data_IF_044396991615
#
_entry.id   IF_044396991615
#
_cell.length_a   1.000
_cell.length_b   1.000
_cell.length_c   1.000
_cell.angle_alpha   90.00
_cell.angle_beta   90.00
_cell.angle_gamma   90.00
#
_symmetry.space_group_name_H-M   'P 1'
#
loop_
_entity.id
_entity.type
_entity.pdbx_description
1 polymer ?
#
# COMPACT_ATOMS: atom_id res chain seq x y z
N UNK A 1 -30.48 16.83 -25.20
CA UNK A 1 -29.80 17.27 -24.69
C UNK A 1 -28.21 16.51 -23.99
N UNK A 2 -27.51 17.56 -23.90
CA UNK A 2 -26.27 17.03 -23.19
C UNK A 2 -25.52 15.76 -22.44
N UNK A 3 -24.99 15.44 -23.04
CA UNK A 3 -24.36 13.96 -21.71
C UNK A 3 -23.25 14.01 -21.61
N UNK A 4 -23.16 13.61 -20.25
CA UNK A 4 -21.79 13.83 -19.60
C UNK A 4 -21.58 12.26 -18.71
N UNK A 5 -20.37 11.71 -19.12
CA UNK A 5 -19.83 10.54 -18.92
C UNK A 5 -18.98 10.43 -18.11
N UNK A 6 -17.85 9.24 -17.16
CA UNK A 6 -17.11 8.86 -16.87
C UNK A 6 -16.42 7.61 -17.45
N UNK A 7 -15.64 7.73 -17.69
CA UNK A 7 -14.46 7.17 -18.93
C UNK A 7 -13.21 6.61 -18.37
N UNK A 8 -13.06 5.60 -18.13
CA UNK A 8 -12.00 4.88 -17.35
C UNK A 8 -11.14 5.48 -16.16
N UNK A 9 -11.70 4.81 -15.28
CA UNK A 9 -11.64 5.47 -13.37
C UNK A 9 -10.79 4.41 -12.45
N UNK A 10 -9.94 5.06 -12.18
CA UNK A 10 -9.01 4.47 -11.46
C UNK A 10 -9.62 3.79 -10.23
N UNK A 11 -10.12 2.60 -9.94
CA UNK A 11 -10.27 2.37 -8.15
C UNK A 11 -10.00 2.06 -7.41
N UNK A 12 -10.08 2.54 -6.01
CA UNK A 12 -9.14 2.76 -4.75
C UNK A 12 -9.57 2.02 -3.58
N UNK A 13 -9.43 0.95 -3.43
CA UNK A 13 -10.11 0.00 -2.47
C UNK A 13 -8.99 0.36 -0.76
N UNK A 14 -9.96 0.76 0.50
CA UNK A 14 -9.73 1.34 1.35
C UNK A 14 -11.08 0.31 2.41
N UNK A 15 -10.71 -0.37 3.47
CA UNK A 15 -11.42 -1.01 4.38
C UNK A 15 -10.51 -1.41 5.77
N UNK A 16 -11.28 -1.31 7.02
CA UNK A 16 -10.46 -2.09 8.01
C UNK A 16 -10.45 -3.63 8.14
N UNK A 17 -9.54 -4.00 8.29
CA UNK A 17 -9.52 -5.51 8.45
C UNK A 17 -9.82 -5.78 9.75
N UNK A 18 -11.08 -6.33 9.35
CA UNK A 18 -12.56 -6.68 10.11
C UNK A 18 -11.77 -8.01 11.52
N UNK A 19 -10.73 -8.44 11.41
CA UNK A 19 -10.41 -9.32 12.27
C UNK A 19 -9.31 -8.76 13.23
N UNK A 20 -9.45 -8.83 14.52
CA UNK A 20 -8.50 -8.60 15.42
C UNK A 20 -8.08 -6.91 16.09
N UNK A 21 -8.54 -5.94 15.09
CA UNK A 21 -8.85 -4.84 15.30
C UNK A 21 -7.23 -3.94 16.30
N UNK A 22 -7.71 -3.41 17.53
CA UNK A 22 -6.30 -3.02 18.18
C UNK A 22 -5.95 -3.58 18.90
N UNK A 23 -5.78 -5.07 18.69
CA UNK A 23 -5.15 -5.91 19.86
C UNK A 23 -4.01 -6.54 18.69
N UNK A 24 -4.62 -6.68 17.88
CA UNK A 24 -4.09 -7.49 16.49
C UNK A 24 -2.94 -6.48 16.02
N UNK A 25 -2.78 -4.84 16.07
CA UNK A 25 -2.18 -3.99 15.49
C UNK A 25 -1.06 -3.81 16.66
N UNK A 26 -1.48 -4.19 18.16
CA UNK A 26 -0.47 -4.02 19.31
C UNK A 26 0.60 -5.19 18.78
N UNK A 27 0.23 -6.45 18.52
CA UNK A 27 0.95 -7.69 18.53
C UNK A 27 1.92 -7.65 16.73
N UNK A 28 1.44 -7.02 16.22
CA UNK A 28 1.98 -6.58 14.55
C UNK A 28 2.85 -5.10 15.21
N UNK A 29 2.55 -4.79 15.93
CA UNK A 29 3.68 -3.61 16.20
C UNK A 29 4.78 -4.05 17.05
N UNK A 30 4.82 -5.01 17.68
CA UNK A 30 5.38 -5.68 18.33
C UNK A 30 6.38 -5.97 17.81
N UNK A 31 5.87 -7.16 17.07
CA UNK A 31 6.96 -8.00 16.25
C UNK A 31 7.25 -7.07 15.13
N UNK A 32 6.80 -6.37 14.38
CA UNK A 32 7.35 -5.65 13.50
C UNK A 32 8.64 -5.10 14.00
N UNK A 33 8.83 -4.57 15.31
CA UNK A 33 9.57 -3.68 15.99
C UNK A 33 11.15 -4.57 16.36
N UNK A 34 10.59 -6.03 16.74
CA UNK A 34 11.64 -6.71 17.12
C UNK A 34 12.35 -7.65 15.45
N UNK A 35 11.48 -7.69 14.63
CA UNK A 35 11.77 -8.01 13.12
C UNK A 35 13.20 -6.87 13.16
N UNK A 36 12.86 -5.64 13.04
CA UNK A 36 13.31 -4.54 12.17
C UNK A 36 14.99 -4.34 13.26
N UNK A 37 14.63 -4.87 14.59
CA UNK A 37 15.60 -4.42 15.72
C UNK A 37 17.05 -5.65 15.12
N UNK A 38 16.16 -6.67 14.71
CA UNK A 38 17.33 -8.29 14.66
C UNK A 38 17.53 -8.83 13.13
N UNK A 39 17.13 -8.00 12.57
CA UNK A 39 17.08 -8.09 10.81
C UNK A 39 18.93 -7.51 10.69
N UNK A 40 19.84 -7.64 10.28
CA UNK A 40 20.74 -6.93 10.53
C UNK A 40 20.99 -6.78 8.93
N UNK A 41 20.57 -7.62 8.14
CA UNK A 41 20.79 -7.42 6.71
C UNK A 41 19.74 -6.70 6.39
N UNK A 42 18.34 -6.56 6.30
CA UNK A 42 17.90 -5.32 6.26
C UNK A 42 18.51 -3.94 6.59
N UNK A 43 18.67 -3.61 8.04
CA UNK A 43 19.21 -2.60 8.32
C UNK A 43 20.39 -2.01 7.72
N UNK A 44 21.54 -2.98 7.49
CA UNK A 44 22.44 -2.39 6.44
C UNK A 44 22.15 -2.14 5.19
N UNK A 45 21.18 -3.28 4.45
CA UNK A 45 20.55 -2.33 3.08
C UNK A 45 19.59 -1.25 3.07
N UNK A 46 18.77 -0.83 4.38
CA UNK A 46 18.26 0.42 4.16
C UNK A 46 19.37 1.34 4.27
N UNK A 47 20.11 1.69 5.30
CA UNK A 47 21.44 2.29 5.15
C UNK A 47 22.09 2.40 4.03
N UNK A 48 22.62 2.12 3.24
CA UNK A 48 23.19 1.73 2.31
C UNK A 48 22.43 2.70 1.05
N UNK A 49 20.73 2.19 1.08
CA UNK A 49 20.48 3.01 -0.08
C UNK A 49 19.70 4.36 0.75
N UNK A 50 20.24 4.41 1.68
CA UNK A 50 19.78 5.77 2.12
C UNK A 50 18.11 5.78 2.81
N UNK A 51 17.47 4.80 2.70
CA UNK A 51 16.16 4.78 3.50
C UNK A 51 16.25 5.14 4.76
N UNK A 52 15.68 6.13 5.08
CA UNK A 52 15.14 6.79 6.28
C UNK A 52 14.09 5.72 7.32
N UNK A 53 14.59 4.80 7.94
CA UNK A 53 14.45 3.71 8.71
C UNK A 53 14.72 2.27 8.41
N UNK A 54 13.30 1.51 8.17
CA UNK A 54 14.15 0.10 8.08
C UNK A 54 12.79 -0.17 7.58
N UNK A 55 13.46 -0.92 6.04
CA UNK A 55 12.58 -2.10 5.57
C UNK A 55 13.21 -3.34 5.48
N UNK A 56 12.39 -4.25 5.05
CA UNK A 56 12.49 -5.77 5.51
C UNK A 56 12.38 -6.37 3.75
N UNK A 57 12.20 -5.31 2.76
CA UNK A 57 11.65 -5.66 1.29
C UNK A 57 13.02 -6.26 0.35
N UNK A 58 14.16 -5.88 1.01
CA UNK A 58 15.25 -6.68 0.23
C UNK A 58 15.71 -8.16 1.13
N UNK A 59 15.10 -7.99 2.71
CA UNK A 59 16.25 -9.14 3.30
C UNK A 59 15.18 -10.58 3.78
N UNK A 60 13.92 -10.43 4.41
CA UNK A 60 13.16 -11.05 4.03
C UNK A 60 12.22 -11.51 3.47
N UNK A 61 11.65 -12.91 2.90
CA UNK A 61 10.42 -13.60 1.84
C UNK A 61 10.01 -14.04 2.30
N UNK A 62 9.80 -14.49 3.79
CA UNK A 62 9.18 -15.41 4.18
C UNK A 62 8.26 -14.64 5.87
N UNK A 63 7.77 -13.74 5.92
CA UNK A 63 7.24 -13.14 6.75
C UNK A 63 6.17 -14.21 7.22
N UNK A 64 5.01 -14.41 6.50
CA UNK A 64 3.93 -15.80 7.00
C UNK A 64 4.39 -16.80 7.40
N UNK A 65 5.15 -17.59 7.00
CA UNK A 65 5.71 -18.99 8.00
C UNK A 65 6.86 -18.64 9.19
N UNK A 66 7.53 -17.26 9.13
CA UNK A 66 8.31 -17.12 10.59
C UNK A 66 7.29 -16.77 11.61
N UNK A 67 6.08 -16.22 11.42
CA UNK A 67 5.24 -15.86 12.44
C UNK A 67 3.55 -16.04 11.78
N UNK A 68 2.85 -16.51 12.82
CA UNK A 68 1.50 -16.82 12.52
C UNK A 68 0.51 -16.04 12.83
N UNK A 69 1.15 -14.45 13.66
CA UNK A 69 0.07 -13.32 13.09
C UNK A 69 0.50 -12.70 11.40
N UNK A 70 1.22 -12.45 10.98
CA UNK A 70 1.66 -12.20 9.46
C UNK A 70 1.03 -13.64 9.04
N UNK A 71 1.58 -14.54 9.23
CA UNK A 71 0.10 -15.65 7.83
C UNK A 71 -1.34 -15.21 8.24
N UNK A 72 -1.69 -14.71 9.59
CA UNK A 72 -3.12 -14.21 9.59
C UNK A 72 -3.49 -13.23 9.05
N UNK A 73 -2.83 -12.10 9.23
CA UNK A 73 -2.69 -11.04 8.34
C UNK A 73 -2.35 -11.09 6.75
N UNK A 74 -1.86 -12.16 6.19
CA UNK A 74 -1.77 -12.69 4.97
C UNK A 74 -3.28 -13.00 3.97
N UNK A 75 -3.54 -14.01 4.88
CA UNK A 75 -5.00 -14.80 4.64
C UNK A 75 -6.30 -13.53 4.83
N UNK A 76 -6.07 -12.84 5.70
CA UNK A 76 -7.32 -11.35 5.78
C UNK A 76 -6.84 -10.23 4.30
N UNK A 77 -5.52 -10.10 4.10
CA UNK A 77 -5.30 -9.59 3.07
C UNK A 77 -5.78 -10.35 1.78
N UNK A 78 -5.68 -11.42 1.60
CA UNK A 78 -5.99 -12.59 0.40
C UNK A 78 -7.62 -12.15 0.09
N UNK A 79 -8.67 -11.75 1.35
CA UNK A 79 -9.74 -12.14 1.10
C UNK A 79 -10.36 -10.63 0.53
N UNK A 80 -9.37 -10.01 1.09
CA UNK A 80 -9.76 -7.73 0.81
C UNK A 80 -9.53 -8.26 -0.73
N UNK A 81 -8.08 -8.62 -1.12
CA UNK A 81 -7.64 -8.75 -2.61
C UNK A 81 -8.51 -9.32 -3.36
N UNK A 82 -9.20 -10.50 -3.22
CA UNK A 82 -10.42 -11.65 -3.80
C UNK A 82 -11.93 -10.60 -4.14
N UNK A 83 -12.33 -9.56 -3.01
CA UNK A 83 -13.36 -9.04 -2.44
C UNK A 83 -12.67 -7.75 -3.94
N UNK A 84 -12.09 -6.98 -4.03
CA UNK A 84 -11.25 -5.76 -4.55
C UNK A 84 -11.14 -6.64 -6.22
N UNK A 85 -10.72 -7.57 -6.58
CA UNK A 85 -10.54 -8.11 -8.01
C UNK A 85 -12.53 -8.10 -8.56
N UNK A 86 -12.90 -8.66 -7.78
CA UNK A 86 -14.77 -8.68 -8.16
C UNK A 86 -14.88 -7.08 -8.49
N UNK A 87 -14.32 -6.46 -7.96
CA UNK A 87 -15.20 -4.80 -8.13
C UNK A 87 -14.12 -4.13 -9.36
N UNK A 88 -13.35 -4.97 -9.73
CA UNK A 88 -12.45 -4.55 -10.96
C UNK A 88 -13.09 -5.16 -12.47
N UNK A 89 -14.09 -6.21 -11.94
CA UNK A 89 -14.77 -7.12 -12.99
C UNK A 89 -13.24 -7.29 -13.80
N UNK A 90 -12.65 -8.08 -13.74
CA UNK A 90 -11.24 -8.70 -14.58
C UNK A 90 -11.97 -9.85 -14.85
N UNK A 91 -11.65 -10.65 -15.68
CA UNK A 91 -11.92 -12.29 -16.44
C UNK A 91 -11.87 -13.15 -15.41
N UNK A 92 -10.62 -12.68 -15.21
CA UNK A 92 -9.64 -13.86 -14.41
C UNK A 92 -10.54 -13.92 -12.91
N UNK A 93 -10.02 -15.55 -12.16
CA UNK A 93 -11.38 -15.44 -10.94
C UNK A 93 -10.14 -14.99 -9.59
N UNK A 94 -10.63 -14.76 -8.97
CA UNK A 94 -10.20 -14.18 -7.78
C UNK A 94 -9.27 -15.47 -7.05
N UNK A 95 -9.57 -16.40 -7.50
CA UNK A 95 -8.83 -17.60 -6.67
C UNK A 95 -7.55 -17.36 -7.82
N UNK A 96 -7.19 -17.03 -9.15
CA UNK A 96 -5.61 -16.75 -9.70
C UNK A 96 -5.08 -15.81 -9.05
N UNK A 97 -5.34 -14.93 -8.21
CA UNK A 97 -4.31 -14.09 -7.56
C UNK A 97 -3.81 -14.64 -6.21
N UNK A 98 -2.31 -14.55 -5.91
CA UNK A 98 -1.71 -14.77 -4.56
C UNK A 98 -1.09 -13.72 -3.94
N UNK A 99 -0.38 -13.82 -2.94
CA UNK A 99 0.14 -12.89 -2.28
C UNK A 99 1.39 -12.96 -2.40
N UNK A 100 2.06 -12.38 -3.69
CA UNK A 100 3.70 -12.32 -3.87
C UNK A 100 5.04 -11.85 -3.38
N UNK A 101 4.74 -11.37 -2.54
CA UNK A 101 5.47 -10.29 -1.28
C UNK A 101 4.84 -9.73 -0.50
N UNK A 102 5.36 -9.37 0.69
CA UNK A 102 4.76 -8.82 1.61
C UNK A 102 6.00 -8.72 2.82
N UNK A 103 5.91 -7.20 3.20
CA UNK A 103 7.49 -6.62 3.59
C UNK A 103 7.15 -5.63 5.16
N UNK A 104 7.63 -4.99 5.85
CA UNK A 104 7.71 -4.43 6.64
C UNK A 104 8.20 -3.06 6.26
N UNK A 105 7.55 -2.03 6.47
CA UNK A 105 8.14 -0.74 6.34
C UNK A 105 8.53 -0.05 8.00
N UNK A 106 8.95 0.67 9.03
CA UNK A 106 9.46 1.05 9.50
C UNK A 106 9.44 2.23 9.47
N UNK A 107 8.96 3.44 9.46
CA UNK A 107 9.30 4.66 8.91
C UNK A 107 10.01 5.86 9.99
N UNK A 108 11.27 6.46 10.13
CA UNK A 108 11.65 7.08 10.99
C UNK A 108 10.96 8.90 10.66
N UNK A 109 11.17 9.40 11.78
CA UNK A 109 10.29 10.92 11.41
C UNK A 109 10.78 11.80 10.32
N UNK A 110 10.10 11.94 9.69
CA UNK A 110 10.86 12.74 8.02
C UNK A 110 11.20 11.77 7.08
N UNK A 111 11.20 10.58 7.04
CA UNK A 111 11.07 9.45 6.39
C UNK A 111 10.46 9.81 5.02
N UNK A 112 10.97 9.25 3.89
CA UNK A 112 9.58 9.64 2.81
C UNK A 112 10.08 8.58 1.79
N UNK A 113 8.92 7.86 1.06
CA UNK A 113 9.05 7.00 -0.20
C UNK A 113 8.95 7.72 -1.56
N UNK A 114 9.86 8.13 -2.16
CA UNK A 114 9.00 8.40 -3.54
C UNK A 114 8.61 8.25 -4.21
N UNK A 115 8.07 8.45 -5.76
CA UNK A 115 6.64 8.15 -6.16
C UNK A 115 7.27 7.35 -7.05
N UNK A 116 6.62 6.01 -6.66
CA UNK A 116 6.90 5.09 -7.56
C UNK A 116 5.74 3.79 -8.13
N UNK A 117 5.83 2.30 -8.68
CA UNK A 117 4.88 1.81 -8.91
C UNK A 117 5.69 0.16 -8.27
N UNK A 118 4.70 -0.90 -8.82
CA UNK A 118 4.86 -1.75 -8.47
C UNK A 118 4.82 -2.93 -9.56
N UNK A 119 6.43 -3.23 -10.22
CA UNK A 119 6.59 -4.18 -11.35
C UNK A 119 6.04 -5.31 -11.15
N UNK A 120 5.68 -6.12 -12.38
CA UNK A 120 4.89 -7.38 -12.45
C UNK A 120 3.85 -7.52 -11.45
N UNK A 121 3.11 -6.54 -10.21
CA UNK A 121 2.48 -6.74 -9.55
C UNK A 121 0.76 -6.11 -10.41
N UNK A 122 -0.12 -6.83 -9.84
CA UNK A 122 -1.81 -6.70 -10.02
C UNK A 122 -1.97 -5.72 -9.23
N UNK A 123 -2.22 -5.93 -8.18
CA UNK A 123 -2.40 -5.11 -6.90
C UNK A 123 -1.28 -4.86 -6.25
N UNK A 124 -0.96 -3.82 -5.63
CA UNK A 124 -0.41 -3.28 -4.52
C UNK A 124 -1.58 -2.92 -3.48
N UNK A 125 -0.69 -2.76 -2.10
CA UNK A 125 -1.68 -2.13 -1.28
C UNK A 125 -0.48 -2.09 0.39
N UNK A 126 -1.30 -1.58 1.33
CA UNK A 126 -0.22 -0.97 2.36
C UNK A 126 -1.38 -1.33 3.31
N UNK A 127 -1.11 -2.37 4.82
CA UNK A 127 -1.89 -2.09 6.36
C UNK A 127 -1.03 -1.47 6.85
N UNK A 128 -2.22 -0.46 7.29
CA UNK A 128 -1.49 0.44 8.48
C UNK A 128 -1.57 0.10 10.11
N UNK A 129 0.06 -0.38 10.83
CA UNK A 129 0.01 -1.35 12.20
C UNK A 129 -0.24 -0.17 12.80
N UNK A 130 0.83 0.92 12.63
CA UNK A 130 0.79 2.22 13.72
C UNK A 130 0.89 3.35 12.99
N UNK A 131 -0.02 4.70 12.77
CA UNK A 131 0.36 6.03 12.32
C UNK A 131 0.26 6.65 13.90
N UNK A 132 1.43 7.09 14.25
CA UNK A 132 1.83 8.59 14.64
C UNK A 132 1.05 9.50 14.21
N UNK A 133 0.59 10.50 15.30
CA UNK A 133 0.09 11.93 15.55
C UNK A 133 1.09 12.56 14.36
N UNK A 134 0.69 13.25 13.09
CA UNK A 134 1.61 14.04 12.25
C UNK A 134 2.28 13.45 10.86
N UNK A 135 1.94 11.99 10.80
CA UNK A 135 2.22 11.32 9.72
C UNK A 135 1.13 11.66 8.99
N UNK A 136 2.21 11.20 7.03
CA UNK A 136 1.47 12.06 6.07
C UNK A 136 0.90 11.22 5.69
N UNK A 137 -0.32 11.39 4.88
CA UNK A 137 -1.16 11.19 4.06
C UNK A 137 -0.61 9.86 2.93
N UNK A 138 -0.75 8.79 2.24
CA UNK A 138 -0.84 8.12 0.72
C UNK A 138 -0.84 9.45 -0.10
N UNK A 139 0.47 9.53 -0.93
CA UNK A 139 -0.34 10.51 -2.44
C UNK A 139 -0.42 9.34 -3.60
N UNK A 140 -1.39 10.02 -3.94
CA UNK A 140 -1.51 9.19 -5.21
C UNK A 140 -1.53 9.86 -6.19
N UNK A 141 -0.67 9.62 -7.34
CA UNK A 141 -0.96 10.87 -8.80
C UNK A 141 -1.72 9.74 -10.10
N UNK A 142 -2.86 10.64 -10.74
CA UNK A 142 -2.90 10.70 -12.14
C UNK A 142 -2.27 9.96 -13.06
N UNK A 143 -2.38 9.08 -13.27
CA UNK A 143 -1.80 7.65 -14.61
C UNK A 143 -1.52 8.84 -15.66
N UNK A 144 -2.39 9.45 -16.19
CA UNK A 144 -2.39 9.66 -17.23
C UNK A 144 -1.59 11.65 -16.93
N UNK A 145 -0.77 11.95 -15.89
CA UNK A 145 -0.60 13.12 -15.56
C UNK A 145 0.58 13.63 -16.69
N UNK A 146 1.60 12.76 -17.10
CA UNK A 146 2.30 12.49 -17.92
C UNK A 146 2.16 13.26 -19.48
N UNK A 147 0.89 12.68 -19.66
CA UNK A 147 -0.20 13.37 -21.24
C UNK A 147 -1.08 14.92 -20.72
N UNK A 148 -1.08 14.93 -19.86
CA UNK A 148 -1.79 16.35 -19.77
C UNK A 148 -0.62 17.59 -19.50
N UNK A 149 0.62 17.57 -20.04
CA UNK A 149 1.36 18.74 -20.43
C UNK A 149 0.45 20.15 -20.81
N UNK A 150 -0.37 19.66 -21.80
CA UNK A 150 -1.06 20.81 -22.52
C UNK A 150 -2.70 21.42 -21.94
N UNK A 151 -2.96 20.35 -21.09
CA UNK A 151 -4.04 20.16 -20.16
C UNK A 151 -4.23 21.83 -19.07
N UNK A 152 -5.28 22.54 -19.42
CA UNK A 152 -5.34 23.48 -18.32
C UNK A 152 -5.07 22.84 -17.04
N UNK A 153 -4.29 23.33 -15.73
CA UNK A 153 -5.05 22.83 -14.57
C UNK A 153 -6.44 22.88 -13.94
N UNK A 154 -6.85 21.46 -13.36
CA UNK A 154 -8.04 21.39 -12.52
C UNK A 154 -8.34 22.91 -11.51
N UNK A 155 -9.83 23.15 -11.61
CA UNK A 155 -10.21 23.92 -10.43
C UNK A 155 -9.89 23.16 -8.98
N UNK A 156 -9.55 24.15 -7.94
CA UNK A 156 -9.75 23.38 -6.71
C UNK A 156 -11.10 22.90 -6.01
N UNK A 157 -12.08 22.95 -6.86
CA UNK A 157 -13.34 22.48 -6.11
C UNK A 157 -13.30 21.48 -7.01
N UNK A 158 -13.08 21.12 -8.24
CA UNK A 158 -13.15 20.00 -9.14
C UNK A 158 -13.44 18.60 -8.42
N UNK A 159 -14.48 17.68 -8.85
CA UNK A 159 -14.40 16.54 -7.88
C UNK A 159 -13.35 15.71 -7.47
N UNK A 160 -13.40 14.66 -6.48
CA UNK A 160 -11.81 14.33 -6.01
C UNK A 160 -11.58 13.05 -7.28
N UNK A 161 -12.29 12.26 -7.87
CA UNK A 161 -11.46 11.61 -9.29
C UNK A 161 -10.79 12.17 -9.80
N UNK A 162 -10.79 13.81 -10.31
CA UNK A 162 -10.56 14.75 -11.48
C UNK A 162 -8.93 15.51 -10.80
N UNK A 163 -8.74 15.36 -9.30
CA UNK A 163 -7.79 15.69 -9.28
C UNK A 163 -6.27 14.92 -9.74
N UNK A 164 -5.46 15.77 -10.24
CA UNK A 164 -4.26 15.34 -10.29
C UNK A 164 -3.28 14.55 -9.41
N UNK A 165 -3.25 14.99 -7.80
CA UNK A 165 -2.99 14.69 -6.77
C UNK A 165 -4.39 13.91 -5.57
N UNK A 166 -4.70 12.77 -4.96
CA UNK A 166 -5.12 12.62 -4.10
C UNK A 166 -3.88 12.01 -2.88
N UNK A 167 -4.46 12.62 -1.76
CA UNK A 167 -4.24 12.25 -0.07
C UNK A 167 -5.14 11.16 -0.24
N UNK A 168 -4.68 10.53 0.94
CA UNK A 168 -5.57 9.16 1.80
C UNK A 168 -4.97 8.69 3.00
#
# INVERSE_FOLDING_TARGET
MAKVESLFATKFYSAPLNSGGRALNAQLRQECLSIAAEDNAGRAWSKQHGYKGYTSYASLNDLPERSPTFDGLAKALDSHAAAFIRVLNVAASPKDFRLNSLWINVLDPGGVHTGHIHPLSVLSGTYYVDVPKGASALKLEDPRLAQMMAAPPRKPSAPRPEQPFIYV
#
